data_IF_609093038570
#
_entry.id   IF_609093038570
#
_cell.length_a   1.000
_cell.length_b   1.000
_cell.length_c   1.000
_cell.angle_alpha   90.00
_cell.angle_beta   90.00
_cell.angle_gamma   90.00
#
_symmetry.space_group_name_H-M   'P 1'
#
loop_
_entity.id
_entity.type
_entity.pdbx_description
1 polymer ?
#
# COMPACT_ATOMS: atom_id res chain seq x y z
N UNK A 1 -1.00 18.60 -5.54
CA UNK A 1 -1.08 18.25 -4.57
C UNK A 1 -0.54 16.79 -4.28
N UNK A 2 0.57 16.93 -3.53
CA UNK A 2 1.65 15.68 -3.61
C UNK A 2 0.79 14.42 -2.74
N UNK A 3 0.91 13.23 -3.07
CA UNK A 3 0.36 12.59 -2.58
C UNK A 3 0.97 11.60 -1.36
N UNK A 4 0.15 11.28 -0.54
CA UNK A 4 1.30 10.84 0.82
C UNK A 4 1.42 9.43 0.39
N UNK A 5 2.77 8.81 1.19
CA UNK A 5 3.49 7.91 1.27
C UNK A 5 3.21 6.70 2.09
N UNK A 6 2.71 5.69 1.96
CA UNK A 6 2.01 4.75 2.81
C UNK A 6 3.45 3.91 2.11
N UNK A 7 3.92 2.89 3.47
CA UNK A 7 4.30 1.47 3.62
C UNK A 7 4.33 0.52 3.82
N UNK A 8 3.92 -0.51 3.66
CA UNK A 8 3.69 -1.76 4.67
C UNK A 8 4.31 -2.70 4.65
N UNK A 9 5.13 -2.90 5.60
CA UNK A 9 5.85 -3.88 6.33
C UNK A 9 5.53 -5.04 6.97
N UNK A 10 5.95 -6.37 6.31
CA UNK A 10 5.86 -7.45 7.31
C UNK A 10 6.81 -8.18 6.89
N UNK A 11 7.58 -9.34 7.55
CA UNK A 11 8.31 -10.18 8.20
C UNK A 11 9.39 -10.42 6.74
N UNK A 12 8.48 -10.80 5.67
CA UNK A 12 9.05 -11.56 4.58
C UNK A 12 8.77 -10.72 2.85
N UNK A 13 7.99 -9.40 3.48
CA UNK A 13 7.59 -8.80 2.36
C UNK A 13 6.82 -9.53 1.36
N UNK A 14 5.63 -10.40 2.08
CA UNK A 14 5.37 -11.56 1.07
C UNK A 14 3.89 -12.01 1.06
N UNK A 15 3.45 -11.83 2.00
CA UNK A 15 1.60 -12.10 2.37
C UNK A 15 1.26 -11.08 3.01
N UNK A 16 0.93 -10.32 4.06
CA UNK A 16 0.58 -9.00 4.49
C UNK A 16 0.95 -7.85 4.06
N UNK A 17 1.84 -7.62 3.81
CA UNK A 17 2.04 -6.08 3.02
C UNK A 17 1.72 -6.63 2.19
N UNK A 18 1.70 -6.90 0.93
CA UNK A 18 1.29 -7.21 -0.39
C UNK A 18 0.03 -7.35 -0.79
N UNK A 19 -1.14 -8.09 0.20
CA UNK A 19 -2.19 -7.38 -0.08
C UNK A 19 -2.71 -5.91 0.75
N UNK A 20 -1.96 -5.67 1.86
CA UNK A 20 -2.27 -4.40 1.96
C UNK A 20 -2.43 -3.39 1.21
N UNK A 21 -1.23 -3.58 0.29
CA UNK A 21 -0.96 -2.73 -0.74
C UNK A 21 -2.15 -2.53 -2.20
N UNK A 22 -2.58 -3.84 -2.25
CA UNK A 22 -3.62 -4.10 -3.46
C UNK A 22 -4.95 -4.08 -2.81
N UNK A 23 -5.04 -3.87 -1.28
CA UNK A 23 -6.18 -3.61 -0.62
C UNK A 23 -6.32 -1.73 -0.89
N UNK A 24 -5.57 -1.24 -0.48
CA UNK A 24 -5.60 0.16 -0.59
C UNK A 24 -5.64 0.94 -1.64
N UNK A 25 -5.20 0.16 -2.89
CA UNK A 25 -5.33 0.65 -4.32
C UNK A 25 -6.37 0.26 -4.85
N UNK A 26 -7.50 -0.68 -4.44
CA UNK A 26 -8.40 -1.49 -4.76
C UNK A 26 -9.33 -0.36 -3.86
N UNK A 27 -9.51 0.20 -2.52
CA UNK A 27 -10.59 0.87 -1.83
C UNK A 27 -10.62 1.92 -2.10
N UNK A 28 -9.73 2.88 -2.26
CA UNK A 28 -9.38 4.69 -2.63
C UNK A 28 -8.76 4.75 -3.84
N UNK A 29 -8.40 3.92 -4.77
CA UNK A 29 -7.66 4.57 -5.93
C UNK A 29 -6.19 5.14 -5.82
N UNK A 30 -5.61 5.86 -6.87
CA UNK A 30 -4.66 6.62 -6.60
C UNK A 30 -4.17 7.88 -5.69
N UNK A 31 -5.17 8.01 -4.42
CA UNK A 31 -5.59 8.76 -3.51
C UNK A 31 -3.60 8.82 -2.66
N UNK A 32 -2.66 7.96 -2.84
CA UNK A 32 -1.52 7.43 -2.17
C UNK A 32 -0.67 7.00 -3.28
N UNK A 33 0.32 7.27 -2.38
CA UNK A 33 2.00 6.17 -3.60
C UNK A 33 2.16 5.25 -2.53
N UNK A 34 2.02 4.14 -2.65
CA UNK A 34 2.39 2.85 -2.09
C UNK A 34 3.44 1.83 -2.37
N UNK A 35 4.07 1.45 -1.10
CA UNK A 35 5.20 0.27 -0.63
C UNK A 35 5.22 -0.61 -0.17
#
# INVERSE_FOLDING_TARGET
MKKKRVLFLCSGNSTRSQMAEGLLTHLVGDKFEVF
#
